data_IF_434273221356
#
_entry.id   IF_434273221356
#
_cell.length_a   1.000
_cell.length_b   1.000
_cell.length_c   1.000
_cell.angle_alpha   90.00
_cell.angle_beta   90.00
_cell.angle_gamma   90.00
#
_symmetry.space_group_name_H-M   'P 1'
#
loop_
_entity.id
_entity.type
_entity.pdbx_description
1 polymer ?
#
# COMPACT_ATOMS: atom_id res chain seq x y z
N UNK A 1 26.20 2.98 -12.38
CA UNK A 1 25.80 1.96 -11.93
C UNK A 1 24.23 2.66 -11.59
N UNK A 2 23.43 1.62 -11.47
CA UNK A 2 22.02 1.90 -11.20
C UNK A 2 21.30 1.21 -10.64
N UNK A 3 20.51 1.51 -9.27
CA UNK A 3 19.96 0.44 -8.86
C UNK A 3 18.11 -0.10 -9.49
N UNK A 4 17.74 -1.03 -9.72
CA UNK A 4 16.51 -1.93 -10.13
C UNK A 4 15.94 -2.18 -9.04
N UNK A 5 14.47 -1.43 -8.89
CA UNK A 5 13.58 -2.07 -7.70
C UNK A 5 13.04 -3.39 -8.53
N UNK A 6 12.79 -3.88 -7.30
CA UNK A 6 12.00 -5.51 -8.14
C UNK A 6 10.49 -5.47 -6.45
N UNK A 7 9.74 -5.67 -7.19
CA UNK A 7 8.44 -6.18 -5.90
C UNK A 7 8.14 -7.31 -6.06
N UNK A 8 7.89 -8.17 -4.78
CA UNK A 8 7.32 -9.45 -5.04
C UNK A 8 6.56 -9.09 -3.40
N UNK A 9 4.98 -9.74 -4.66
CA UNK A 9 3.92 -9.82 -3.39
C UNK A 9 3.83 -11.72 -3.34
N UNK A 10 3.99 -11.81 -1.66
CA UNK A 10 3.45 -12.51 -0.81
C UNK A 10 2.71 -12.11 0.41
N UNK A 11 2.17 -13.21 1.10
CA UNK A 11 1.26 -13.97 2.18
C UNK A 11 2.67 -13.83 3.02
N UNK A 12 2.01 -13.12 4.50
CA UNK A 12 2.74 -13.28 5.92
C UNK A 12 2.99 -14.96 6.25
N UNK A 13 4.00 -15.28 6.18
CA UNK A 13 4.14 -16.72 6.75
C UNK A 13 4.57 -18.06 5.30
N UNK A 14 4.45 -17.65 4.02
CA UNK A 14 4.59 -18.60 2.93
C UNK A 14 5.78 -18.29 2.78
N UNK A 15 6.21 -19.18 1.27
CA UNK A 15 7.88 -19.94 0.90
C UNK A 15 8.42 -18.24 0.69
N UNK A 16 7.86 -17.53 -0.30
CA UNK A 16 8.51 -16.07 -0.64
C UNK A 16 8.71 -14.90 0.67
N UNK A 17 7.95 -15.52 1.75
CA UNK A 17 8.36 -14.21 2.92
C UNK A 17 8.94 -14.47 3.53
N UNK A 18 9.52 -16.05 3.73
CA UNK A 18 9.94 -16.59 4.87
C UNK A 18 11.57 -16.86 4.35
N UNK A 19 11.83 -16.49 2.64
CA UNK A 19 13.54 -16.46 2.14
C UNK A 19 13.99 -15.65 3.03
N UNK A 20 15.47 -15.94 3.06
CA UNK A 20 16.13 -15.64 3.59
C UNK A 20 16.51 -14.44 2.82
N UNK A 21 17.31 -13.89 2.91
CA UNK A 21 17.93 -12.52 2.03
C UNK A 21 18.61 -12.77 0.84
N UNK A 22 19.89 -13.63 1.48
CA UNK A 22 20.77 -14.24 0.22
C UNK A 22 19.64 -15.32 -0.56
N UNK A 23 18.83 -15.70 -0.07
CA UNK A 23 18.19 -16.58 -1.07
C UNK A 23 17.10 -15.86 -1.78
N UNK A 24 16.62 -14.50 -1.63
CA UNK A 24 15.49 -13.75 -2.10
C UNK A 24 16.65 -13.11 -3.24
N UNK A 25 18.12 -12.58 -2.86
CA UNK A 25 18.44 -11.84 -3.69
C UNK A 25 19.16 -12.82 -4.95
N UNK A 26 19.76 -14.39 -4.51
CA UNK A 26 19.75 -15.19 -5.47
C UNK A 26 18.77 -15.56 -6.38
N UNK A 27 17.46 -15.48 -6.46
CA UNK A 27 16.05 -15.73 -6.42
C UNK A 27 15.71 -14.73 -7.72
N UNK A 28 16.12 -13.21 -7.12
CA UNK A 28 15.86 -11.60 -7.84
C UNK A 28 17.29 -11.66 -9.24
N UNK A 29 18.23 -12.06 -8.58
CA UNK A 29 19.44 -12.12 -9.74
C UNK A 29 18.76 -12.99 -10.74
N UNK A 30 18.50 -14.31 -10.42
CA UNK A 30 17.94 -15.65 -11.42
C UNK A 30 16.65 -14.67 -12.41
N UNK A 31 15.67 -14.28 -11.92
CA UNK A 31 14.41 -13.39 -12.73
C UNK A 31 15.65 -12.86 -13.18
N UNK A 32 16.25 -11.45 -12.82
CA UNK A 32 16.57 -10.31 -13.92
C UNK A 32 17.50 -11.22 -14.99
N UNK A 33 17.81 -12.17 -14.78
CA UNK A 33 19.22 -12.75 -15.56
C UNK A 33 18.07 -13.61 -16.70
N UNK A 34 16.68 -14.22 -16.43
CA UNK A 34 16.01 -14.99 -17.20
C UNK A 34 15.52 -13.89 -18.17
N UNK A 35 15.03 -12.60 -17.61
CA UNK A 35 14.66 -11.81 -18.20
C UNK A 35 15.59 -10.82 -18.97
N UNK A 36 16.73 -11.59 -19.13
CA UNK A 36 17.95 -10.82 -19.81
C UNK A 36 18.31 -8.83 -19.53
N UNK A 37 17.78 -8.45 -18.19
CA UNK A 37 17.96 -7.48 -17.52
C UNK A 37 19.42 -7.31 -17.54
N UNK A 38 19.84 -8.44 -16.86
CA UNK A 38 21.48 -8.49 -16.07
C UNK A 38 22.48 -9.82 -17.08
N UNK A 39 23.06 -10.56 -17.50
CA UNK A 39 24.22 -11.07 -17.41
C UNK A 39 24.40 -12.18 -16.43
N UNK A 40 24.30 -11.84 -15.26
CA UNK A 40 24.30 -12.57 -14.17
C UNK A 40 24.52 -12.03 -12.62
N UNK A 41 25.34 -13.10 -11.62
CA UNK A 41 25.26 -12.63 -10.46
C UNK A 41 26.60 -11.64 -10.71
N UNK A 42 27.60 -11.28 -11.60
CA UNK A 42 28.46 -10.80 -11.32
C UNK A 42 28.22 -9.08 -11.92
N UNK A 43 27.33 -9.22 -12.79
CA UNK A 43 27.03 -7.81 -13.20
C UNK A 43 25.96 -6.70 -11.60
N UNK A 44 25.83 -7.97 -10.34
CA UNK A 44 25.26 -7.60 -9.43
C UNK A 44 26.35 -6.92 -8.14
N UNK A 45 26.48 -5.96 -8.15
CA UNK A 45 27.59 -4.94 -6.95
C UNK A 45 27.06 -5.21 -5.38
N UNK A 46 25.66 -4.99 -4.94
CA UNK A 46 25.04 -4.77 -3.85
C UNK A 46 23.69 -4.91 -4.07
N UNK A 47 22.75 -5.54 -2.90
CA UNK A 47 21.29 -6.03 -3.02
C UNK A 47 20.75 -5.03 -1.29
N UNK A 48 19.65 -4.78 -1.45
CA UNK A 48 18.81 -4.58 -0.36
C UNK A 48 17.20 -4.64 -0.34
N UNK A 49 16.60 -5.74 0.79
CA UNK A 49 15.32 -5.59 1.04
C UNK A 49 14.87 -5.21 1.88
N UNK A 50 13.36 -5.01 1.47
CA UNK A 50 12.71 -4.81 2.64
C UNK A 50 11.02 -5.61 2.77
N UNK A 51 10.83 -6.35 3.83
CA UNK A 51 9.75 -6.84 4.40
C UNK A 51 8.38 -5.73 4.48
N UNK A 52 7.52 -5.20 3.55
CA UNK A 52 6.78 -4.53 4.06
C UNK A 52 5.37 -5.45 4.06
N UNK A 53 5.07 -5.59 5.38
CA UNK A 53 3.49 -6.04 6.13
C UNK A 53 2.62 -4.58 5.67
N UNK A 54 1.21 -5.26 5.22
CA UNK A 54 -0.06 -4.51 4.91
C UNK A 54 0.07 -3.07 3.88
N UNK A 55 0.79 -3.89 3.15
CA UNK A 55 1.30 -2.74 1.38
C UNK A 55 -0.03 -2.18 0.82
N UNK A 56 -0.55 -3.30 0.71
CA UNK A 56 -1.95 -3.80 -0.39
C UNK A 56 -2.93 -3.57 0.32
N UNK A 57 -4.22 -2.94 0.68
CA UNK A 57 -5.53 -3.16 0.54
C UNK A 57 -6.49 -3.54 -0.25
N UNK A 58 -6.22 -4.71 0.36
CA UNK A 58 -7.11 -6.17 -0.78
C UNK A 58 -8.45 -5.69 -0.57
N UNK A 59 -9.64 -6.05 -1.60
CA UNK A 59 -10.57 -5.73 -1.64
C UNK A 59 -11.54 -7.06 -2.26
N UNK A 60 -11.60 -8.36 -1.01
CA UNK A 60 -12.07 -9.41 -1.00
C UNK A 60 -12.80 -9.56 0.81
N UNK A 61 -13.41 -11.12 0.43
CA UNK A 61 -14.17 -11.22 1.41
C UNK A 61 -14.79 -10.02 2.16
N UNK A 62 -14.92 -9.85 3.36
CA UNK A 62 -16.01 -8.85 3.93
C UNK A 62 -15.67 -7.67 3.43
N UNK A 63 -15.12 -7.29 2.87
CA UNK A 63 -14.75 -5.29 1.97
C UNK A 63 -15.94 -5.00 1.52
N UNK A 64 -17.59 -5.76 1.24
CA UNK A 64 -18.80 -5.45 1.48
C UNK A 64 -19.39 -4.36 2.40
N UNK A 65 -18.68 -4.71 3.62
CA UNK A 65 -19.26 -4.19 4.91
C UNK A 65 -18.50 -3.38 5.21
N UNK A 66 -17.54 -2.44 4.48
CA UNK A 66 -16.60 -1.25 4.65
C UNK A 66 -17.95 -0.32 5.39
N UNK A 67 -18.99 0.33 4.50
CA UNK A 67 -19.70 1.09 5.14
C UNK A 67 -20.19 1.32 6.21
N UNK A 68 -20.41 0.04 6.84
CA UNK A 68 -20.79 -0.44 8.07
C UNK A 68 -19.68 -0.12 9.07
N UNK A 69 -18.47 -0.69 9.06
CA UNK A 69 -17.59 -0.17 9.43
C UNK A 69 -17.27 1.62 9.37
N UNK A 70 -17.15 2.03 8.30
CA UNK A 70 -16.88 3.33 8.32
C UNK A 70 -17.64 4.25 9.68
N UNK A 71 -19.18 3.83 9.60
CA UNK A 71 -20.39 4.43 10.12
C UNK A 71 -19.86 4.13 11.28
N UNK A 72 -19.60 3.23 11.97
CA UNK A 72 -19.09 2.83 13.43
C UNK A 72 -17.91 3.67 13.87
N UNK A 73 -16.58 3.86 12.95
CA UNK A 73 -16.02 4.60 13.25
C UNK A 73 -15.96 6.27 13.00
N UNK A 74 -16.98 6.28 12.43
CA UNK A 74 -17.34 7.82 12.44
C UNK A 74 -17.95 8.16 13.63
N UNK A 75 -18.37 6.80 14.16
CA UNK A 75 -19.07 7.56 15.61
C UNK A 75 -18.75 8.02 16.70
N UNK A 76 -16.71 7.74 16.91
CA UNK A 76 -15.73 8.43 17.57
C UNK A 76 -15.49 9.60 17.46
N UNK A 77 -16.12 10.83 17.78
CA UNK A 77 -15.56 12.36 17.78
C UNK A 77 -14.47 12.92 17.43
N UNK A 78 -13.38 11.99 18.40
CA UNK A 78 -12.00 12.30 17.89
C UNK A 78 -10.97 11.36 17.43
N UNK A 79 -12.04 10.50 16.26
CA UNK A 79 -10.63 9.55 15.46
C UNK A 79 -11.04 9.68 14.40
N UNK A 80 -10.02 9.96 13.50
CA UNK A 80 -9.65 10.25 12.43
C UNK A 80 -9.16 9.32 11.21
N UNK A 81 -9.42 8.43 10.49
CA UNK A 81 -9.00 7.51 9.68
C UNK A 81 -8.46 8.30 8.53
N UNK A 82 -6.94 7.80 7.94
CA UNK A 82 -6.33 9.01 7.36
C UNK A 82 -5.61 8.04 6.31
N UNK A 83 -4.99 8.14 5.27
CA UNK A 83 -3.96 7.60 4.19
C UNK A 83 -4.57 5.77 3.75
N UNK A 84 -3.39 5.36 3.09
CA UNK A 84 -4.15 4.01 2.35
C UNK A 84 -4.48 2.79 3.24
N UNK A 85 -3.64 2.49 4.44
CA UNK A 85 -4.13 1.63 5.37
C UNK A 85 -5.34 2.19 6.68
N UNK A 86 -5.39 3.32 6.92
CA UNK A 86 -6.12 4.05 7.47
C UNK A 86 -7.70 4.00 7.34
N UNK A 87 -7.89 4.22 5.57
CA UNK A 87 -9.08 4.30 4.98
C UNK A 87 -9.38 2.74 4.61
N UNK A 88 -8.12 1.91 3.94
CA UNK A 88 -8.12 0.48 3.90
C UNK A 88 -8.48 1.15 2.36
N UNK A 89 -8.22 1.88 1.52
CA UNK A 89 -7.88 2.79 0.28
C UNK A 89 -7.07 2.62 -1.01
N UNK A 90 -7.18 1.63 -2.05
CA UNK A 90 -5.68 2.23 -2.46
C UNK A 90 -5.05 3.41 -3.49
N UNK A 91 -4.44 4.47 -2.25
CA UNK A 91 -3.83 5.59 -2.58
C UNK A 91 -2.86 5.81 -2.78
N UNK A 92 -1.94 6.38 -3.19
CA UNK A 92 -0.77 7.28 -3.78
C UNK A 92 -0.51 7.80 -2.52
N UNK A 93 0.32 8.51 -2.77
CA UNK A 93 1.19 9.81 -1.29
C UNK A 93 -0.09 10.69 -1.62
N UNK A 94 -0.11 11.08 -2.21
CA UNK A 94 -0.45 12.49 -2.79
C UNK A 94 -1.68 12.23 -1.94
N UNK A 95 -3.12 11.18 -2.52
CA UNK A 95 -4.09 11.21 -1.87
C UNK A 95 -4.15 11.00 -0.93
N UNK A 96 -3.11 10.31 0.12
CA UNK A 96 -3.11 10.20 1.41
C UNK A 96 -2.42 11.02 2.42
N UNK A 97 -1.40 11.89 1.56
CA UNK A 97 -1.28 13.40 2.40
C UNK A 97 -2.57 14.53 1.95
N UNK A 98 -3.19 14.24 1.34
CA UNK A 98 -4.77 14.90 0.80
C UNK A 98 -5.38 14.54 2.39
N UNK A 99 -5.85 13.23 2.43
CA UNK A 99 -6.92 12.85 3.92
C UNK A 99 -6.12 13.80 5.08
N UNK A 100 -4.75 13.73 5.57
CA UNK A 100 -4.17 13.73 6.32
C UNK A 100 -4.97 15.54 6.69
N UNK A 101 -4.43 16.43 5.39
CA UNK A 101 -4.95 17.53 5.22
C UNK A 101 -6.11 18.18 5.61
N UNK A 102 -7.18 17.17 5.13
CA UNK A 102 -8.37 17.51 5.08
C UNK A 102 -9.32 17.05 6.71
N UNK A 103 -8.28 16.20 7.46
CA UNK A 103 -8.79 15.55 9.05
C UNK A 103 -8.17 16.97 9.52
N UNK A 104 -7.13 17.32 9.46
CA UNK A 104 -6.27 18.72 10.46
C UNK A 104 -7.31 19.49 10.06
N UNK A 105 -7.73 20.26 8.45
CA UNK A 105 -8.69 21.44 8.38
C UNK A 105 -9.96 21.21 9.26
N UNK A 106 -10.58 19.53 9.22
CA UNK A 106 -12.16 19.73 10.48
C UNK A 106 -11.32 20.01 11.72
N UNK A 107 -10.28 19.04 12.55
CA UNK A 107 -10.25 19.54 14.00
C UNK A 107 -9.93 21.26 13.85
N UNK A 108 -9.06 21.70 13.53
CA UNK A 108 -8.79 23.37 13.40
C UNK A 108 -10.23 24.45 13.31
N UNK A 109 -11.24 23.77 12.29
CA UNK A 109 -12.46 24.38 12.15
C UNK A 109 -13.58 24.10 13.17
N UNK A 110 -13.32 22.97 13.90
CA UNK A 110 -14.73 22.31 14.89
C UNK A 110 -15.33 21.66 13.98
N UNK A 111 -15.30 20.99 12.94
CA UNK A 111 -16.04 20.62 11.88
C UNK A 111 -16.23 18.88 12.21
N UNK A 112 -17.33 18.69 12.55
CA UNK A 112 -17.58 16.90 12.82
C UNK A 112 -18.12 15.92 11.72
N UNK A 113 -18.10 16.20 10.77
CA UNK A 113 -18.74 15.50 9.64
C UNK A 113 -17.42 14.75 9.45
N UNK A 114 -16.58 13.54 9.15
CA UNK A 114 -15.45 13.45 8.08
C UNK A 114 -15.58 13.12 7.01
N UNK A 115 -16.60 13.25 6.47
CA UNK A 115 -17.41 13.04 4.69
C UNK A 115 -16.56 13.63 3.67
N UNK A 116 -15.49 14.85 4.03
CA UNK A 116 -14.15 15.21 2.93
C UNK A 116 -13.05 14.24 2.96
N UNK A 117 -12.78 13.83 4.91
CA UNK A 117 -12.07 12.72 4.22
C UNK A 117 -12.07 11.84 3.80
N UNK A 118 -13.20 11.06 3.98
CA UNK A 118 -13.98 9.60 3.10
C UNK A 118 -13.98 9.73 1.75
N UNK A 119 -14.08 11.42 1.13
CA UNK A 119 -14.31 11.53 -0.25
C UNK A 119 -12.98 11.93 -1.23
N UNK A 120 -11.87 11.82 -0.67
CA UNK A 120 -10.54 12.08 -1.10
C UNK A 120 -10.37 10.46 -1.83
N UNK A 121 -10.80 10.67 -3.42
CA UNK A 121 -9.98 9.78 -4.01
C UNK A 121 -11.26 8.94 -4.40
N UNK A 122 -12.40 9.16 -4.21
CA UNK A 122 -13.50 8.72 -4.75
C UNK A 122 -13.67 9.27 -6.01
N UNK A 123 -13.74 10.19 -6.74
CA UNK A 123 -14.51 10.47 -8.12
C UNK A 123 -13.16 10.58 -8.94
N UNK A 124 -12.51 9.39 -9.06
CA UNK A 124 -11.89 8.87 -10.60
C UNK A 124 -12.34 7.43 -10.27
N UNK A 125 -13.04 7.14 -11.44
CA UNK A 125 -13.39 5.92 -11.77
C UNK A 125 -12.10 5.00 -12.10
N UNK A 126 -11.70 4.61 -11.42
CA UNK A 126 -10.42 3.76 -11.82
C UNK A 126 -11.17 2.41 -12.87
N UNK A 127 -10.65 3.00 -13.80
CA UNK A 127 -11.11 1.20 -14.90
C UNK A 127 -10.44 0.64 -15.17
N UNK A 128 -10.39 -0.58 -13.99
CA UNK A 128 -9.43 -1.71 -14.68
C UNK A 128 -10.97 -2.48 -14.47
N UNK A 129 -11.36 -2.45 -16.20
CA UNK A 129 -12.09 -3.58 -16.45
C UNK A 129 -11.42 -4.87 -16.61
N UNK A 130 -11.92 -5.85 -16.36
CA UNK A 130 -11.31 -7.47 -16.38
C UNK A 130 -11.07 -7.49 -17.85
#
# INVERSE_FOLDING_TARGET
TVWIGLEYFCDEGDSCWNMSDEEAKKFAIQELTRMQIINGPQDVIDSHRERVKKAYPAYFDTYDRMPELVEYLDSFGNLYCVGRNGQHRYNNMDHSMATAIEAVGNIKNGKTSKKNVWSVNTDKSYHEEK
#
